data_IF_758770787070
#
_entry.id   IF_758770787070
#
_cell.length_a   1.000
_cell.length_b   1.000
_cell.length_c   1.000
_cell.angle_alpha   90.00
_cell.angle_beta   90.00
_cell.angle_gamma   90.00
#
_symmetry.space_group_name_H-M   'P 1'
#
loop_
_entity.id
_entity.type
_entity.pdbx_description
1 polymer ?
#
# COMPACT_ATOMS: atom_id res chain seq x y z
N UNK A 1 -4.91 30.37 13.76
CA UNK A 1 -6.04 30.17 12.39
C UNK A 1 -5.17 28.29 12.25
N UNK A 2 -4.98 28.18 12.42
CA UNK A 2 -4.63 26.25 12.04
C UNK A 2 -5.59 25.52 13.22
N UNK A 3 -5.93 26.05 14.44
CA UNK A 3 -7.08 25.64 15.30
C UNK A 3 -8.22 25.54 14.68
N UNK A 4 -8.10 26.90 14.02
CA UNK A 4 -9.93 26.76 13.45
C UNK A 4 -10.39 25.82 11.90
N UNK A 5 -8.91 25.34 11.48
CA UNK A 5 -8.73 24.33 9.96
C UNK A 5 -9.12 23.23 11.01
N UNK A 6 -8.44 22.89 12.39
CA UNK A 6 -8.88 21.55 12.58
C UNK A 6 -10.06 21.52 13.19
N UNK A 7 -10.57 21.87 13.21
CA UNK A 7 -11.97 22.18 14.12
C UNK A 7 -12.57 22.06 12.98
N UNK A 8 -12.39 22.93 11.78
CA UNK A 8 -13.50 22.53 10.68
C UNK A 8 -13.47 21.16 10.26
N UNK A 9 -11.92 20.40 9.99
CA UNK A 9 -11.66 19.06 9.47
C UNK A 9 -12.88 18.13 10.72
N UNK A 10 -12.45 17.92 11.86
CA UNK A 10 -12.93 17.37 12.71
C UNK A 10 -14.97 17.08 12.17
N UNK A 11 -15.55 17.99 11.95
CA UNK A 11 -16.61 17.85 11.47
C UNK A 11 -16.80 16.92 10.14
N UNK A 12 -15.82 16.54 9.57
CA UNK A 12 -16.16 15.50 8.39
C UNK A 12 -15.11 14.18 8.42
N UNK A 13 -14.78 14.31 10.01
CA UNK A 13 -13.66 13.30 10.37
C UNK A 13 -14.80 11.74 10.37
N UNK A 14 -15.59 11.47 10.75
CA UNK A 14 -16.12 10.02 10.76
C UNK A 14 -16.19 9.49 9.39
N UNK A 15 -16.53 10.44 8.46
CA UNK A 15 -17.56 10.39 6.79
C UNK A 15 -16.14 10.20 6.42
N UNK A 16 -14.96 10.72 6.52
CA UNK A 16 -13.80 10.79 5.87
C UNK A 16 -13.31 9.24 6.48
N UNK A 17 -13.13 9.14 7.88
CA UNK A 17 -12.15 7.94 8.07
C UNK A 17 -12.73 6.65 7.99
N UNK A 18 -14.30 6.50 8.07
CA UNK A 18 -15.26 5.51 7.57
C UNK A 18 -14.69 5.15 6.21
N UNK A 19 -14.95 6.14 5.41
CA UNK A 19 -14.75 5.67 3.44
C UNK A 19 -13.59 5.43 3.40
N UNK A 20 -12.39 6.17 4.01
CA UNK A 20 -10.86 5.52 4.06
C UNK A 20 -10.65 4.15 3.90
N UNK A 21 -11.13 3.70 5.61
CA UNK A 21 -10.79 2.53 5.76
C UNK A 21 -11.97 1.39 5.24
N UNK A 22 -12.77 1.45 4.51
CA UNK A 22 -13.75 0.56 3.74
C UNK A 22 -12.69 0.84 2.36
N UNK A 23 -12.06 1.66 1.28
CA UNK A 23 -11.14 1.55 0.49
C UNK A 23 -10.09 1.12 0.74
N UNK A 24 -9.35 1.73 1.75
CA UNK A 24 -8.29 0.62 2.13
C UNK A 24 -8.17 -0.71 2.06
N UNK A 25 -9.57 -1.53 2.93
CA UNK A 25 -9.32 -2.65 3.32
C UNK A 25 -9.66 -3.18 1.81
N UNK A 26 -10.60 -2.48 0.82
CA UNK A 26 -10.85 -3.30 -0.74
C UNK A 26 -8.86 -2.91 -1.21
N UNK A 27 -8.83 -2.12 -0.71
CA UNK A 27 -7.41 -1.75 -2.14
C UNK A 27 -6.23 -3.12 -1.56
N UNK A 28 -6.23 -3.50 0.16
CA UNK A 28 -5.24 -4.28 0.63
C UNK A 28 -5.73 -6.08 0.29
N UNK A 29 -7.30 -5.94 0.21
CA UNK A 29 -7.49 -7.26 -0.56
C UNK A 29 -7.48 -7.45 -1.93
N UNK A 30 -7.59 -6.65 -2.48
CA UNK A 30 -6.78 -6.05 -4.25
C UNK A 30 -5.66 -6.69 -4.50
N UNK A 31 -4.55 -5.94 -3.45
CA UNK A 31 -3.17 -6.25 -3.54
C UNK A 31 -2.94 -7.28 -3.32
N UNK A 32 -3.04 -8.02 -2.01
CA UNK A 32 -3.26 -9.23 -1.16
C UNK A 32 -3.64 -10.54 -2.26
N UNK A 33 -4.88 -10.36 -2.95
CA UNK A 33 -4.61 -11.26 -4.26
C UNK A 33 -3.85 -11.51 -5.34
N UNK A 34 -3.19 -10.21 -5.41
CA UNK A 34 -2.23 -10.23 -6.20
C UNK A 34 -0.16 -11.04 -6.02
N UNK A 35 -0.65 -11.28 -4.15
CA UNK A 35 0.53 -11.75 -3.88
C UNK A 35 0.60 -13.88 -4.40
N UNK A 36 1.62 -14.59 -4.04
CA UNK A 36 1.88 -15.68 -4.39
C UNK A 36 0.85 -16.54 -4.10
N UNK A 37 0.50 -17.09 -4.90
CA UNK A 37 -0.69 -18.61 -4.52
C UNK A 37 -2.00 -17.98 -4.07
N UNK A 38 -2.06 -17.11 -4.34
CA UNK A 38 -3.51 -16.37 -4.73
C UNK A 38 -3.87 -15.89 -6.16
N UNK A 39 -5.21 -16.09 -6.20
CA UNK A 39 -5.84 -15.39 -7.23
C UNK A 39 -6.19 -14.28 -7.14
N UNK A 40 -6.00 -13.54 -8.89
CA UNK A 40 -6.54 -12.12 -8.70
C UNK A 40 -8.30 -11.64 -8.37
N UNK A 41 -8.51 -11.05 -7.16
CA UNK A 41 -9.80 -10.59 -7.24
C UNK A 41 -10.21 -9.58 -8.73
N UNK A 42 -9.59 -9.16 -9.19
CA UNK A 42 -10.08 -8.57 -10.56
C UNK A 42 -8.87 -8.85 -11.80
N UNK A 43 -9.80 -8.77 -13.03
CA UNK A 43 -8.27 -9.04 -14.34
C UNK A 43 -7.31 -8.02 -14.02
N UNK A 44 -6.54 -8.60 -13.91
CA UNK A 44 -5.35 -7.86 -14.09
C UNK A 44 -3.88 -9.02 -15.48
N UNK A 45 -3.14 -8.09 -15.61
CA UNK A 45 -2.01 -8.80 -16.70
C UNK A 45 -0.81 -9.83 -15.18
N UNK A 46 -0.68 -10.60 -16.06
CA UNK A 46 -0.02 -12.11 -15.85
C UNK A 46 1.57 -11.28 -15.57
N UNK A 47 1.74 -9.76 -15.57
CA UNK A 47 3.12 -9.38 -14.81
C UNK A 47 3.23 -9.06 -13.74
N UNK A 48 2.00 -8.69 -13.29
CA UNK A 48 2.13 -8.24 -11.68
C UNK A 48 0.86 -8.95 -10.80
N UNK A 49 0.39 -10.38 -11.50
CA UNK A 49 0.07 -11.02 -10.15
C UNK A 49 1.12 -12.53 -10.06
N UNK A 50 0.64 -12.95 -8.75
CA UNK A 50 1.11 -14.49 -8.09
C UNK A 50 2.48 -13.68 -7.49
N UNK A 51 2.46 -13.24 -7.01
CA UNK A 51 4.07 -12.41 -5.94
C UNK A 51 5.10 -11.52 -6.95
N UNK A 52 4.58 -11.17 -8.24
CA UNK A 52 5.84 -11.12 -9.69
C UNK A 52 6.24 -9.37 -9.24
N UNK A 53 4.92 -8.78 -8.63
CA UNK A 53 5.30 -7.35 -7.99
C UNK A 53 5.38 -6.78 -6.41
N UNK A 54 4.28 -7.47 -6.08
CA UNK A 54 3.40 -7.52 -4.85
C UNK A 54 4.15 -8.87 -3.94
N UNK A 55 4.69 -8.67 -2.94
CA UNK A 55 5.23 -9.86 -1.90
C UNK A 55 4.51 -9.94 -0.88
N UNK A 56 4.27 -8.98 -0.44
CA UNK A 56 3.41 -8.86 0.89
C UNK A 56 2.86 -7.73 1.05
N UNK A 57 1.64 -7.72 1.83
CA UNK A 57 0.76 -6.36 2.36
C UNK A 57 0.30 -6.59 3.65
N UNK A 58 0.58 -5.50 4.66
CA UNK A 58 0.53 -5.56 5.84
C UNK A 58 -0.52 -4.84 6.08
N UNK A 59 -1.56 -5.18 7.03
CA UNK A 59 -3.00 -4.03 7.08
C UNK A 59 -3.36 -5.18 8.53
N UNK A 60 -4.57 -4.26 9.48
CA UNK A 60 -4.90 -4.91 10.41
C UNK A 60 -6.04 -5.82 9.74
N UNK A 61 -6.87 -5.68 8.86
CA UNK A 61 -7.79 -6.31 8.21
C UNK A 61 -7.48 -8.23 7.63
N UNK A 62 -5.82 -8.19 7.45
CA UNK A 62 -5.75 -9.34 7.26
C UNK A 62 -4.88 -10.16 8.10
N UNK A 63 -5.32 -9.54 9.25
CA UNK A 63 -4.51 -9.97 10.32
C UNK A 63 -5.90 -10.77 11.45
N UNK A 64 -5.62 -11.86 12.39
CA UNK A 64 -3.86 -13.06 12.14
C UNK A 64 -4.00 -13.35 11.01
N UNK A 65 -2.31 -13.21 11.11
CA UNK A 65 -1.62 -14.00 9.81
C UNK A 65 -0.63 -14.89 10.43
N UNK A 66 -0.25 -15.67 9.00
CA UNK A 66 1.13 -16.67 8.78
C UNK A 66 2.33 -15.52 8.61
N UNK A 67 3.20 -16.33 8.74
CA UNK A 67 4.63 -16.12 8.66
C UNK A 67 4.56 -15.77 7.49
N UNK A 68 5.33 -14.87 6.59
CA UNK A 68 5.81 -14.82 5.24
C UNK A 68 6.91 -15.34 4.91
N UNK A 69 7.18 -15.99 4.02
CA UNK A 69 8.48 -16.77 3.36
C UNK A 69 9.65 -15.66 3.55
N UNK A 70 9.67 -14.38 3.11
CA UNK A 70 10.66 -13.58 2.94
C UNK A 70 10.28 -12.30 4.11
N UNK A 71 10.27 -12.80 5.54
CA UNK A 71 9.65 -11.19 6.81
C UNK A 71 11.05 -10.71 6.49
N UNK A 72 10.71 -9.26 6.72
CA UNK A 72 11.63 -8.19 6.93
C UNK A 72 12.33 -8.08 8.50
N UNK A 73 13.02 -7.27 8.89
CA UNK A 73 13.49 -7.14 9.95
C UNK A 73 12.38 -6.80 10.82
N UNK A 74 11.85 -5.73 10.57
CA UNK A 74 10.72 -5.01 11.20
C UNK A 74 9.48 -5.73 11.62
N UNK A 75 9.40 -6.70 10.60
CA UNK A 75 7.70 -7.16 10.81
C UNK A 75 8.11 -8.99 11.77
N UNK A 76 9.38 -9.20 11.27
CA UNK A 76 10.34 -10.47 12.08
C UNK A 76 10.01 -11.08 13.81
N UNK A 77 9.67 -9.94 14.68
CA UNK A 77 9.09 -9.58 15.77
C UNK A 77 7.47 -9.63 15.97
N UNK A 78 6.54 -9.61 14.69
CA UNK A 78 5.41 -8.51 14.94
C UNK A 78 4.91 -10.42 15.99
N UNK A 79 3.57 -10.01 16.65
CA UNK A 79 2.42 -10.91 17.36
C UNK A 79 1.72 -11.47 15.93
N UNK A 80 2.18 -12.43 15.15
CA UNK A 80 0.95 -12.93 13.97
C UNK A 80 -0.38 -13.56 14.53
N UNK A 81 -0.44 -13.86 15.18
CA UNK A 81 -1.80 -14.13 16.16
C UNK A 81 -2.87 -13.42 16.80
N UNK A 82 -2.16 -11.81 16.64
CA UNK A 82 -2.85 -11.12 17.15
C UNK A 82 -4.56 -10.84 16.22
N UNK A 83 -4.89 -10.75 16.73
CA UNK A 83 -6.77 -10.29 15.76
C UNK A 83 -7.44 -9.16 16.80
N UNK A 84 -7.00 -8.08 15.68
CA UNK A 84 -7.58 -6.64 15.90
C UNK A 84 -9.24 -6.42 15.89
N UNK A 85 -9.90 -7.21 15.33
CA UNK A 85 -11.32 -6.93 14.80
C UNK A 85 -12.39 -6.73 15.64
N UNK A 86 -12.02 -7.55 16.85
CA UNK A 86 -12.83 -6.57 18.31
C UNK A 86 -12.65 -5.02 18.67
N UNK A 87 -11.01 -4.64 18.76
CA UNK A 87 -11.22 -3.29 18.86
C UNK A 87 -11.25 -2.25 18.01
N UNK A 88 -11.13 -3.09 16.03
CA UNK A 88 -11.22 -2.38 15.30
C UNK A 88 -12.71 -2.50 14.57
N UNK A 89 -14.12 -2.40 15.07
CA UNK A 89 -15.64 -2.87 14.88
C UNK A 89 -15.55 -2.17 13.70
N UNK A 90 -15.43 -0.73 13.37
CA UNK A 90 -15.25 0.26 12.15
C UNK A 90 -14.61 -0.19 11.25
N UNK A 91 -13.52 -1.04 11.46
CA UNK A 91 -12.60 -1.13 10.06
C UNK A 91 -11.24 -0.96 10.19
N UNK A 92 -10.33 -1.40 9.32
CA UNK A 92 -8.78 -1.30 9.77
C UNK A 92 -8.04 0.41 9.25
N UNK A 93 -7.11 0.20 9.65
CA UNK A 93 -6.48 1.96 9.39
C UNK A 93 -6.41 2.23 7.39
N UNK A 94 -6.73 3.61 7.41
CA UNK A 94 -6.38 3.94 5.74
C UNK A 94 -5.25 3.95 5.67
N UNK A 95 -4.24 3.33 6.29
CA UNK A 95 -2.55 3.59 5.71
C UNK A 95 -2.58 2.14 5.92
N UNK A 96 -1.72 1.51 5.42
CA UNK A 96 -0.89 0.27 4.86
C UNK A 96 0.16 0.17 4.66
N UNK A 97 1.11 -1.23 4.72
CA UNK A 97 2.61 -1.19 4.10
C UNK A 97 2.03 -2.78 3.07
N UNK A 98 2.79 -2.21 1.95
CA UNK A 98 3.43 -3.70 1.27
C UNK A 98 5.16 -3.70 0.85
N UNK A 99 5.41 -4.60 0.73
CA UNK A 99 6.65 -5.02 0.25
C UNK A 99 6.50 -5.26 -1.16
N UNK A 100 7.46 -4.87 -1.98
CA UNK A 100 7.70 -4.84 -3.46
C UNK A 100 8.27 -6.07 -3.64
N UNK A 101 8.77 -6.98 -4.67
CA UNK A 101 9.80 -7.72 -5.23
C UNK A 101 10.88 -7.31 -5.39
N UNK A 102 11.67 -6.19 -5.91
CA UNK A 102 12.22 -5.38 -6.38
C UNK A 102 12.62 -4.39 -5.45
N UNK A 103 13.86 -3.33 -5.43
CA UNK A 103 13.96 -2.30 -4.78
C UNK A 103 13.61 -1.27 -5.69
N UNK A 104 14.20 -1.64 -7.24
CA UNK A 104 13.77 -0.49 -7.91
C UNK A 104 12.61 -0.50 -8.41
N UNK A 105 11.28 -1.43 -8.08
CA UNK A 105 10.01 -1.26 -7.93
C UNK A 105 9.50 -0.25 -6.89
N UNK A 106 9.78 -0.14 -5.94
CA UNK A 106 9.34 0.94 -4.82
C UNK A 106 10.23 2.06 -5.10
N UNK A 107 11.31 2.52 -5.77
CA UNK A 107 11.61 3.39 -6.21
C UNK A 107 11.09 4.05 -6.89
N UNK A 108 10.81 3.47 -8.05
CA UNK A 108 9.68 3.95 -9.64
C UNK A 108 8.38 3.99 -9.50
N UNK A 109 7.53 2.53 -8.93
CA UNK A 109 6.01 3.01 -9.09
C UNK A 109 5.64 4.07 -8.80
N UNK A 110 5.65 5.24 -7.80
CA UNK A 110 5.29 6.13 -7.84
C UNK A 110 5.19 7.28 -8.73
N UNK A 111 5.99 7.42 -9.99
CA UNK A 111 6.59 8.00 -10.45
C UNK A 111 5.36 7.44 -12.11
N UNK A 112 4.29 6.64 -11.94
CA UNK A 112 3.65 6.35 -12.85
C UNK A 112 2.33 6.21 -12.30
N UNK A 113 1.88 6.83 -11.03
CA UNK A 113 0.51 6.65 -10.56
C UNK A 113 0.20 8.23 -11.01
N UNK A 114 -0.80 8.59 -11.10
CA UNK A 114 -1.76 9.19 -11.80
C UNK A 114 -2.57 10.34 -10.04
N UNK A 115 -3.30 9.15 -9.07
CA UNK A 115 -3.82 9.29 -8.23
C UNK A 115 -2.74 9.36 -6.94
N UNK A 116 -2.28 8.85 -6.57
CA UNK A 116 -1.38 8.37 -5.72
C UNK A 116 0.37 9.57 -5.83
N UNK A 117 0.27 10.76 -4.77
CA UNK A 117 1.00 11.50 -4.61
C UNK A 117 2.31 10.98 -3.84
N UNK A 118 3.36 11.17 -4.14
CA UNK A 118 4.49 10.83 -3.29
C UNK A 118 4.40 11.98 -2.76
N UNK A 119 4.49 11.67 -1.77
CA UNK A 119 4.70 12.41 -0.20
C UNK A 119 5.02 11.76 1.14
N UNK A 120 5.58 12.83 2.08
CA UNK A 120 6.20 12.41 3.62
C UNK A 120 4.83 12.55 4.65
N UNK A 121 3.66 11.96 4.31
CA UNK A 121 2.69 12.44 5.06
C UNK A 121 1.20 11.41 5.08
N UNK A 122 0.21 11.30 5.63
CA UNK A 122 -0.78 10.60 5.97
C UNK A 122 -1.92 11.16 6.33
N UNK A 123 -3.38 10.63 6.42
CA UNK A 123 -4.52 11.27 6.82
C UNK A 123 -5.17 12.13 5.98
N UNK A 124 -4.75 12.67 4.94
CA UNK A 124 -5.14 13.48 4.06
C UNK A 124 -6.68 12.99 3.69
N UNK A 125 -7.19 13.72 2.46
CA UNK A 125 -8.29 13.60 1.89
C UNK A 125 -7.70 12.76 0.15
N UNK A 126 -6.29 13.16 0.29
CA UNK A 126 -5.56 12.79 -1.38
C UNK A 126 -4.95 11.35 -0.74
N UNK A 127 -4.40 10.05 -1.74
CA UNK A 127 -4.29 9.38 -1.76
C UNK A 127 -2.67 9.89 -1.72
N UNK A 128 -1.82 9.06 -1.06
CA UNK A 128 -0.46 9.30 -0.78
C UNK A 128 0.52 7.54 -1.22
N UNK A 129 1.80 7.72 -1.26
CA UNK A 129 2.63 6.57 -1.44
C UNK A 129 4.13 7.14 -1.42
N UNK A 130 4.66 6.55 -0.31
CA UNK A 130 5.95 6.71 0.31
C UNK A 130 7.06 5.51 0.09
N UNK A 131 7.97 5.55 -0.20
CA UNK A 131 9.19 4.73 -0.04
C UNK A 131 9.80 4.50 0.91
N UNK A 132 9.80 3.77 2.30
CA UNK A 132 10.37 4.12 3.69
C UNK A 132 11.65 4.17 3.63
N UNK A 133 12.53 3.96 2.78
CA UNK A 133 13.59 3.73 2.88
C UNK A 133 14.25 5.22 2.73
N UNK A 134 13.60 6.13 2.01
CA UNK A 134 13.83 7.26 1.56
C UNK A 134 13.89 8.77 2.95
N UNK A 135 12.81 7.48 3.93
CA UNK A 135 12.67 8.46 5.03
C UNK A 135 13.71 7.93 6.30
N UNK A 136 14.06 6.65 6.13
CA UNK A 136 14.87 6.05 7.35
C UNK A 136 15.40 4.51 6.61
N UNK A 137 16.57 5.24 6.93
CA UNK A 137 17.71 4.02 6.13
C UNK A 137 17.79 3.17 6.81
N UNK A 138 16.99 2.57 7.46
CA UNK A 138 16.62 1.28 8.66
C UNK A 138 16.09 0.35 8.19
N UNK A 139 14.91 1.00 6.72
CA UNK A 139 14.05 0.44 6.46
C UNK A 139 14.52 -0.42 4.95
N UNK A 140 13.63 -1.63 4.79
CA UNK A 140 13.93 -2.53 3.69
C UNK A 140 13.37 -1.58 2.42
N UNK A 141 14.24 -1.54 1.78
CA UNK A 141 14.30 -0.46 0.06
C UNK A 141 12.93 -1.00 -0.43
N UNK A 142 12.38 -2.06 -0.40
CA UNK A 142 11.00 -2.79 -1.41
C UNK A 142 10.01 -2.17 -0.12
N UNK A 143 10.08 -1.92 0.88
CA UNK A 143 8.88 -1.32 1.46
C UNK A 143 8.32 0.27 0.89
N UNK A 144 6.77 -0.49 0.42
CA UNK A 144 6.25 1.44 0.30
C UNK A 144 4.71 1.25 1.41
N UNK A 145 4.79 2.57 1.52
CA UNK A 145 3.60 2.55 2.56
C UNK A 145 2.38 3.69 2.11
N UNK A 146 1.23 3.25 1.95
CA UNK A 146 0.03 3.90 1.24
C UNK A 146 -0.91 4.40 2.27
N UNK A 147 -1.08 5.48 1.92
CA UNK A 147 -2.23 6.29 2.59
C UNK A 147 -3.64 6.40 1.97
N UNK A 148 -4.67 5.96 2.23
CA UNK A 148 -5.62 6.02 1.52
C UNK A 148 -6.25 7.19 1.28
N UNK A 149 -6.86 8.04 0.51
CA UNK A 149 -7.75 9.43 0.47
C UNK A 149 -9.22 9.08 0.17
N UNK A 150 -9.45 9.57 -0.65
CA UNK A 150 -11.59 10.39 -0.74
C UNK A 150 -11.80 9.30 -1.88
N UNK A 151 -10.95 9.70 -2.79
CA UNK A 151 -10.91 8.75 -4.37
C UNK A 151 -11.87 7.43 -4.47
N UNK A 152 -11.92 7.55 -6.20
CA UNK A 152 -13.42 5.99 -6.24
C UNK A 152 -12.15 4.89 -6.30
N UNK A 153 -12.72 3.98 -5.27
CA UNK A 153 -12.12 2.37 -5.45
C UNK A 153 -11.51 2.18 -7.03
N UNK A 154 -12.12 2.24 -7.67
CA UNK A 154 -11.78 1.42 -9.11
C UNK A 154 -10.90 1.87 -9.90
N UNK A 155 -10.60 3.03 -9.36
CA UNK A 155 -9.62 4.47 -9.96
C UNK A 155 -8.51 4.28 -9.66
N UNK A 156 -8.25 4.23 -7.90
CA UNK A 156 -7.30 3.87 -7.59
C UNK A 156 -7.00 2.33 -8.34
N UNK A 157 -7.65 1.06 -7.88
CA UNK A 157 -7.29 0.08 -8.37
C UNK A 157 -6.35 0.33 -9.62
N UNK A 158 -6.96 0.62 -10.79
CA UNK A 158 -6.64 0.99 -11.84
C UNK A 158 -5.65 1.43 -12.47
N UNK A 159 -5.29 2.77 -11.61
CA UNK A 159 -3.92 3.34 -11.44
C UNK A 159 -3.11 2.75 -11.19
N UNK A 160 -3.01 2.05 -9.80
CA UNK A 160 -2.08 0.88 -9.17
C UNK A 160 -1.60 -0.23 -10.53
N UNK A 161 -2.56 -0.86 -10.80
CA UNK A 161 -2.14 -1.86 -11.58
C UNK A 161 -1.49 -1.62 -13.41
N UNK A 162 -2.10 -0.17 -13.62
CA UNK A 162 -1.36 0.42 -14.65
C UNK A 162 0.05 0.54 -14.44
N UNK A 163 0.22 1.18 -12.84
CA UNK A 163 1.35 1.71 -12.60
C UNK A 163 2.81 0.82 -12.68
N UNK A 164 2.03 0.01 -12.29
CA UNK A 164 3.09 -1.63 -11.53
C UNK A 164 3.46 -2.12 -13.13
N UNK A 165 2.62 -2.17 -14.19
CA UNK A 165 2.52 -2.99 -15.36
C UNK A 165 3.92 -1.68 -16.28
N UNK A 166 3.50 -0.46 -15.88
CA UNK A 166 4.62 0.58 -16.31
C UNK A 166 6.14 0.54 -15.68
N UNK A 167 6.19 0.25 -14.69
CA UNK A 167 7.28 0.31 -13.81
C UNK A 167 8.18 -0.74 -14.36
N UNK A 168 7.08 -2.02 -14.49
CA UNK A 168 8.14 -3.47 -15.16
C UNK A 168 8.74 -3.04 -16.20
N UNK A 169 8.13 -2.87 -17.02
CA UNK A 169 8.62 -1.97 -18.28
C UNK A 169 10.04 -0.92 -18.25
N UNK A 170 9.49 -0.42 -17.19
CA UNK A 170 10.75 0.78 -17.40
C UNK A 170 11.99 0.32 -16.83
N UNK A 171 11.36 -0.50 -15.42
CA UNK A 171 12.89 -1.46 -15.08
C UNK A 171 13.79 -2.60 -16.41
N UNK A 172 12.85 -3.55 -16.97
CA UNK A 172 13.54 -4.35 -18.18
C UNK A 172 14.21 -3.27 -18.72
N UNK A 173 13.76 -2.05 -18.99
CA UNK A 173 14.11 -1.39 -20.32
C UNK A 173 15.37 -0.72 -20.09
N UNK A 174 15.93 -0.70 -18.53
CA UNK A 174 17.02 0.02 -17.45
C UNK A 174 17.05 -0.74 -16.76
N UNK A 175 18.09 -1.54 -17.24
CA UNK A 175 19.00 -3.00 -16.39
C UNK A 175 19.68 -2.37 -15.08
N UNK A 176 20.49 -1.36 -16.00
CA UNK A 176 21.57 -1.20 -14.81
C UNK A 176 20.94 -0.44 -13.46
N UNK A 177 19.77 0.00 -13.25
CA UNK A 177 19.04 0.59 -12.43
C UNK A 177 18.26 -0.42 -11.34
N UNK A 178 18.51 -1.91 -11.75
CA UNK A 178 18.30 -3.23 -11.12
C UNK A 178 18.75 -3.58 -10.16
N UNK A 179 20.01 -2.95 -10.29
CA UNK A 179 21.43 -3.53 -9.59
C UNK A 179 21.54 -2.66 -8.34
N UNK A 180 21.01 -1.74 -8.17
CA UNK A 180 21.11 -1.18 -6.92
C UNK A 180 20.39 -0.83 -5.92
#
# INVERSE_FOLDING_TARGET
>A
METFLLLRSLRTMPLRVRHQSKTATSLVQFLHSLTAGKDPIDPVSDKISNGKFVKQVWHSSLQPRETYDEEVAETAQENHAFDPSSQLPDGGSPTFGILLAKASYAKYVAHFLTYFVPATSLGGVESLIEQRAVVSSRADERIVRISTGLEDLDDLKKDLARAMVATIQHVENNPNEASE
#
